data_IF_436499585473
#
_entry.id   IF_436499585473
#
_cell.length_a   1.000
_cell.length_b   1.000
_cell.length_c   1.000
_cell.angle_alpha   90.00
_cell.angle_beta   90.00
_cell.angle_gamma   90.00
#
_symmetry.space_group_name_H-M   'P 1'
#
loop_
_entity.id
_entity.type
_entity.pdbx_description
1 polymer ?
#
# COMPACT_ATOMS: atom_id res chain seq x y z
N UNK A 1 -14.72 -11.95 -5.37
CA UNK A 1 -13.75 -11.84 -6.88
C UNK A 1 -13.20 -10.22 -7.10
N UNK A 2 -12.29 -10.36 -6.62
CA UNK A 2 -10.77 -9.32 -6.99
C UNK A 2 -10.65 -9.08 -8.84
N UNK A 3 -11.11 -8.36 -9.56
CA UNK A 3 -10.35 -8.31 -10.70
C UNK A 3 -9.35 -7.67 -10.91
N UNK A 4 -8.22 -8.35 -10.96
CA UNK A 4 -6.50 -7.96 -11.41
C UNK A 4 -6.69 -7.32 -12.86
N UNK A 5 -6.87 -6.56 -12.97
CA UNK A 5 -6.84 -5.62 -14.34
C UNK A 5 -5.37 -5.84 -14.52
N UNK A 6 -4.55 -6.80 -14.94
CA UNK A 6 -3.06 -6.57 -15.09
C UNK A 6 -3.11 -6.27 -17.12
N UNK A 7 -2.82 -5.05 -17.25
CA UNK A 7 -2.72 -4.42 -18.82
C UNK A 7 -1.43 -5.33 -18.91
N UNK A 8 -1.60 -6.20 -19.73
CA UNK A 8 -0.18 -6.39 -20.24
C UNK A 8 0.17 -5.48 -21.10
N UNK A 9 1.51 -5.26 -20.87
CA UNK A 9 2.17 -4.36 -21.47
C UNK A 9 2.79 -3.41 -21.07
N UNK A 10 2.29 -2.87 -20.15
CA UNK A 10 2.46 -1.76 -19.34
C UNK A 10 3.27 -1.71 -18.19
N UNK A 11 4.12 -2.59 -17.44
CA UNK A 11 4.72 -3.19 -16.71
C UNK A 11 5.62 -3.31 -17.58
N UNK A 12 5.83 -3.76 -18.78
CA UNK A 12 6.95 -3.82 -19.74
C UNK A 12 7.68 -2.33 -20.42
N UNK A 13 6.24 -1.58 -20.92
CA UNK A 13 6.69 -0.36 -21.17
C UNK A 13 7.04 0.84 -20.19
N UNK A 14 6.59 0.66 -19.14
CA UNK A 14 7.53 1.51 -17.94
C UNK A 14 9.24 0.57 -17.71
N UNK A 15 9.27 -0.52 -17.25
CA UNK A 15 10.84 -1.32 -18.05
C UNK A 15 11.38 -0.62 -18.95
N UNK A 16 10.45 -0.40 -19.91
CA UNK A 16 11.05 -0.42 -21.38
C UNK A 16 11.82 1.46 -21.57
N UNK A 17 10.86 1.74 -21.06
CA UNK A 17 11.17 3.38 -20.89
C UNK A 17 12.19 3.59 -19.32
N UNK A 18 12.09 3.02 -18.11
CA UNK A 18 13.22 2.85 -17.70
C UNK A 18 14.21 2.34 -18.40
N UNK A 19 14.78 1.31 -19.05
CA UNK A 19 16.05 0.70 -19.50
C UNK A 19 16.70 1.78 -20.46
N UNK A 20 15.77 2.37 -21.34
CA UNK A 20 15.81 3.77 -22.33
C UNK A 20 16.38 4.56 -21.76
N UNK A 21 15.46 4.90 -20.64
CA UNK A 21 16.06 6.35 -20.10
C UNK A 21 17.44 6.25 -19.58
N UNK A 22 17.71 5.09 -18.91
CA UNK A 22 19.09 4.63 -18.05
C UNK A 22 19.83 4.61 -19.64
N UNK A 23 19.66 4.34 -20.47
CA UNK A 23 21.11 3.70 -21.67
C UNK A 23 21.01 5.34 -22.17
N UNK A 24 20.12 5.89 -22.64
CA UNK A 24 19.90 7.53 -23.12
C UNK A 24 20.45 8.77 -22.63
N UNK A 25 20.64 8.63 -21.33
CA UNK A 25 20.93 9.88 -20.31
C UNK A 25 19.69 10.52 -20.30
N UNK A 26 18.00 9.84 -21.02
CA UNK A 26 16.86 11.12 -20.73
C UNK A 26 16.69 11.50 -19.71
N UNK A 27 17.03 12.52 -19.29
CA UNK A 27 16.18 13.02 -18.18
C UNK A 27 14.91 13.67 -18.19
N UNK A 28 14.19 12.84 -17.95
CA UNK A 28 12.86 13.34 -17.47
C UNK A 28 12.50 14.65 -16.78
N UNK A 29 12.18 15.50 -17.63
CA UNK A 29 11.44 16.91 -17.45
C UNK A 29 11.03 17.04 -15.76
N UNK A 30 11.38 17.25 -14.88
CA UNK A 30 11.01 17.40 -13.55
C UNK A 30 9.26 17.87 -13.34
N UNK A 31 8.27 18.56 -14.07
CA UNK A 31 7.61 18.54 -14.34
C UNK A 31 6.75 17.45 -14.69
N UNK A 32 7.09 16.65 -15.33
CA UNK A 32 6.41 14.98 -15.95
C UNK A 32 6.53 14.21 -14.66
N UNK A 33 7.48 14.33 -14.23
CA UNK A 33 7.59 13.58 -12.88
C UNK A 33 7.07 14.32 -11.42
N UNK A 34 6.94 15.14 -11.49
CA UNK A 34 5.51 16.26 -10.40
C UNK A 34 4.65 15.49 -10.91
N UNK A 35 4.04 15.76 -11.59
CA UNK A 35 3.13 15.64 -12.05
C UNK A 35 1.94 14.07 -11.92
N UNK A 36 2.85 13.14 -12.61
CA UNK A 36 2.75 11.64 -12.50
C UNK A 36 2.72 10.98 -11.23
N UNK A 37 3.65 11.68 -10.27
CA UNK A 37 3.68 11.46 -8.74
C UNK A 37 2.42 11.85 -8.27
N UNK A 38 2.16 13.47 -8.29
CA UNK A 38 0.77 14.15 -8.00
C UNK A 38 -0.51 13.43 -8.32
N UNK A 39 -0.66 12.87 -9.53
CA UNK A 39 -1.90 11.54 -10.16
C UNK A 39 -2.00 10.59 -9.09
N UNK A 40 -0.64 10.08 -9.22
CA UNK A 40 -0.38 8.33 -8.63
C UNK A 40 -0.74 8.93 -7.12
N UNK A 41 -0.03 9.85 -6.15
CA UNK A 41 -0.97 10.30 -5.00
C UNK A 41 -1.74 10.02 -4.43
N UNK A 42 -2.67 11.13 -5.27
CA UNK A 42 -4.12 11.50 -5.33
C UNK A 42 -4.77 9.95 -5.47
N UNK A 43 -4.55 9.12 -6.50
CA UNK A 43 -5.18 8.23 -6.51
C UNK A 43 -5.01 7.42 -5.85
N UNK A 44 -3.29 6.97 -4.58
CA UNK A 44 -3.56 5.88 -4.03
C UNK A 44 -4.37 6.92 -2.56
N UNK A 45 -4.61 7.89 -2.28
CA UNK A 45 -5.48 8.71 -1.54
C UNK A 45 -6.88 8.64 -1.31
N UNK A 46 -7.26 7.92 -2.54
CA UNK A 46 -8.93 7.70 -3.11
C UNK A 46 -9.33 5.93 -2.61
N UNK A 47 -7.90 5.11 -3.11
CA UNK A 47 -8.19 3.68 -3.09
C UNK A 47 -8.31 3.39 -1.42
N UNK A 48 -7.34 3.79 -0.98
CA UNK A 48 -7.32 3.62 0.45
C UNK A 48 -8.23 3.29 1.73
N UNK A 49 -8.38 1.95 2.09
CA UNK A 49 -9.78 1.92 2.97
C UNK A 49 -9.55 3.07 4.69
N UNK A 50 -10.68 3.54 4.58
CA UNK A 50 -10.71 4.45 5.27
C UNK A 50 -11.64 3.87 6.88
N UNK A 51 -10.83 3.77 8.16
CA UNK A 51 -10.99 3.73 8.98
C UNK A 51 -11.01 4.99 9.70
N UNK A 52 -9.70 5.88 9.94
CA UNK A 52 -9.49 7.28 10.99
C UNK A 52 -8.93 8.32 9.72
N UNK A 53 -8.56 7.65 8.47
CA UNK A 53 -8.34 8.35 7.62
C UNK A 53 -6.67 8.56 8.18
N UNK A 54 -5.94 8.17 9.04
CA UNK A 54 -4.39 8.17 9.15
C UNK A 54 -3.87 7.99 8.39
N UNK A 55 -3.86 6.46 7.56
CA UNK A 55 -3.04 6.49 6.64
C UNK A 55 -2.98 7.54 5.38
N UNK A 56 -4.61 7.47 4.64
CA UNK A 56 -4.89 8.60 3.74
C UNK A 56 -3.68 9.36 3.33
N UNK A 57 -3.96 10.47 5.29
CA UNK A 57 -3.28 11.62 5.33
C UNK A 57 -1.60 11.36 5.42
N UNK A 58 -1.03 10.40 6.10
CA UNK A 58 0.93 9.82 5.81
C UNK A 58 1.07 9.44 4.12
N UNK A 59 0.33 8.80 3.59
CA UNK A 59 0.69 9.04 2.09
C UNK A 59 1.07 10.65 1.11
N UNK A 60 2.11 10.92 0.99
CA UNK A 60 3.30 12.05 0.11
C UNK A 60 4.09 11.46 -0.80
N UNK A 61 4.74 12.64 -1.13
CA UNK A 61 5.38 12.48 -2.41
C UNK A 61 7.15 12.64 -1.76
N UNK A 62 7.80 12.44 -2.18
CA UNK A 62 9.20 12.58 -1.75
C UNK A 62 9.88 12.71 -2.94
N UNK A 63 11.07 13.78 -3.21
CA UNK A 63 11.23 14.50 -4.64
C UNK A 63 12.50 13.87 -4.46
N UNK A 64 13.62 13.21 -5.70
CA UNK A 64 14.98 12.65 -5.83
C UNK A 64 15.04 13.16 -6.81
N UNK A 65 16.88 13.15 -6.89
CA UNK A 65 17.26 14.09 -8.38
C UNK A 65 16.44 13.72 -9.82
N UNK A 66 16.24 12.37 -9.95
CA UNK A 66 16.28 12.02 -10.66
C UNK A 66 14.38 10.89 -10.78
N UNK A 67 13.93 11.32 -9.88
CA UNK A 67 12.94 10.28 -9.59
C UNK A 67 11.82 10.71 -8.66
N UNK A 68 10.53 10.57 -8.32
CA UNK A 68 9.77 10.45 -7.10
C UNK A 68 9.28 9.11 -6.14
N UNK A 69 9.19 9.17 -4.89
CA UNK A 69 9.11 8.47 -4.80
C UNK A 69 7.68 8.46 -3.47
N UNK A 70 7.13 7.75 -3.56
CA UNK A 70 5.38 7.84 -2.87
C UNK A 70 5.62 6.96 -1.86
N UNK A 71 5.68 7.51 -0.55
CA UNK A 71 5.73 7.37 0.67
C UNK A 71 4.08 6.88 1.04
N UNK A 72 4.28 6.05 2.38
CA UNK A 72 3.48 5.88 3.38
C UNK A 72 3.41 5.67 4.86
N UNK A 73 3.58 6.66 5.50
CA UNK A 73 4.52 6.26 6.89
C UNK A 73 3.16 6.08 8.17
N UNK A 74 2.66 5.03 8.07
CA UNK A 74 1.96 4.06 9.50
C UNK A 74 2.83 2.80 9.02
N UNK A 75 2.81 2.21 10.62
CA UNK A 75 2.94 0.95 11.05
C UNK A 75 2.05 -0.41 9.99
N UNK A 76 0.98 -0.19 9.48
CA UNK A 76 0.49 -1.05 9.02
C UNK A 76 0.03 -0.71 7.13
N UNK A 77 0.75 0.15 6.80
CA UNK A 77 0.60 0.88 5.74
C UNK A 77 0.90 -0.24 4.51
N UNK A 78 2.26 -1.27 4.77
CA UNK A 78 2.16 -2.42 4.08
C UNK A 78 1.49 -3.47 4.48
N UNK A 79 0.62 -4.02 5.69
CA UNK A 79 -0.42 -4.79 5.20
C UNK A 79 -1.53 -4.44 4.64
N UNK A 80 -1.76 -3.10 4.34
CA UNK A 80 -2.97 -2.69 3.71
C UNK A 80 -2.53 -3.01 1.90
N UNK A 81 -1.39 -2.58 1.91
CA UNK A 81 -1.05 -2.77 0.21
C UNK A 81 -0.79 -4.17 0.16
N UNK A 82 -0.03 -4.84 0.21
CA UNK A 82 0.72 -6.14 0.36
C UNK A 82 -0.43 -7.17 0.73
N UNK A 83 -0.97 -7.26 1.61
CA UNK A 83 -2.41 -7.46 2.39
C UNK A 83 -1.46 -8.39 3.38
N UNK A 84 -2.39 -9.70 3.92
CA UNK A 84 -1.77 -10.86 5.03
C UNK A 84 -2.14 -11.94 5.09
N UNK A 85 -1.43 -12.66 4.50
CA UNK A 85 -1.71 -14.55 4.43
C UNK A 85 -2.52 -15.07 5.67
N UNK A 86 -3.60 -16.27 5.55
CA UNK A 86 -3.89 -16.56 6.58
C UNK A 86 -3.30 -16.94 8.02
N UNK A 87 -3.23 -16.88 8.59
CA UNK A 87 -2.26 -16.94 10.12
C UNK A 87 -3.41 -16.73 11.22
N UNK A 88 -2.29 -17.20 12.34
CA UNK A 88 -3.18 -17.68 13.94
C UNK A 88 -2.56 -16.12 14.46
N UNK A 89 -3.61 -15.49 15.69
CA UNK A 89 -3.49 -14.21 16.21
C UNK A 89 -3.37 -14.98 17.87
N UNK A 90 -2.33 -14.89 18.41
CA UNK A 90 -1.79 -15.40 20.17
C UNK A 90 -1.71 -14.03 21.17
N UNK A 91 -1.95 -14.07 22.57
CA UNK A 91 -1.67 -13.22 23.02
C UNK A 91 -0.46 -13.38 23.71
N UNK A 92 0.36 -12.11 23.12
CA UNK A 92 2.06 -12.27 23.76
C UNK A 92 2.41 -12.20 25.15
N UNK A 93 1.50 -11.56 26.24
CA UNK A 93 1.87 -11.35 27.50
C UNK A 93 0.73 -12.27 28.48
N UNK A 94 -0.41 -12.51 27.79
CA UNK A 94 -1.30 -12.32 28.35
C UNK A 94 -2.36 -14.18 28.48
N UNK A 95 -3.26 -14.24 29.12
CA UNK A 95 -3.95 -15.71 29.03
C UNK A 95 -4.73 -15.70 27.73
N UNK A 96 -5.41 -15.04 27.28
CA UNK A 96 -6.46 -14.09 26.33
C UNK A 96 -6.73 -13.07 25.67
N UNK A 97 -7.22 -13.23 23.95
CA UNK A 97 -7.44 -12.54 23.77
C UNK A 97 -8.91 -11.32 23.82
N UNK A 98 -9.09 -10.31 24.21
CA UNK A 98 -10.34 -10.05 24.54
C UNK A 98 -10.69 -8.98 23.08
N UNK A 99 -11.94 -8.88 22.68
CA UNK A 99 -12.49 -7.94 21.72
C UNK A 99 -13.81 -7.67 21.58
N UNK A 100 -14.23 -6.42 21.11
CA UNK A 100 -15.92 -6.44 20.87
C UNK A 100 -16.62 -6.42 19.05
N UNK A 101 -16.78 -7.45 18.85
CA UNK A 101 -17.59 -7.64 17.64
C UNK A 101 -19.33 -7.73 18.02
N UNK A 102 -20.18 -7.76 17.27
CA UNK A 102 -21.38 -7.78 16.85
C UNK A 102 -22.40 -7.17 18.45
N UNK A 103 -21.91 -6.35 19.38
CA UNK A 103 -22.24 -5.88 20.18
C UNK A 103 -21.83 -6.44 21.41
N UNK A 104 -21.03 -7.80 21.38
CA UNK A 104 -20.28 -8.40 22.59
C UNK A 104 -18.93 -8.45 22.57
N UNK A 105 -18.41 -8.64 24.02
CA UNK A 105 -17.00 -8.81 24.03
C UNK A 105 -16.90 -10.13 24.02
N UNK A 106 -16.29 -10.44 23.16
CA UNK A 106 -15.51 -12.10 23.02
C UNK A 106 -14.26 -12.48 23.39
N UNK A 107 -13.91 -13.74 24.10
CA UNK A 107 -12.92 -13.72 24.43
C UNK A 107 -12.25 -15.25 24.00
N UNK A 108 -11.12 -15.38 23.73
CA UNK A 108 -10.36 -16.26 22.63
C UNK A 108 -8.69 -16.51 23.32
N UNK A 109 -8.46 -18.06 23.15
CA UNK A 109 -6.96 -17.82 23.50
C UNK A 109 -6.50 -17.98 22.59
N UNK A 110 -6.57 -17.97 20.92
CA UNK A 110 -6.11 -17.68 19.63
C UNK A 110 -7.08 -17.54 18.71
N UNK A 111 -7.33 -16.88 17.92
CA UNK A 111 -7.85 -16.48 16.74
C UNK A 111 -7.46 -16.79 15.18
N UNK A 112 -7.65 -17.60 14.37
CA UNK A 112 -7.52 -17.79 13.24
C UNK A 112 -7.87 -16.34 12.46
N UNK A 113 -6.94 -15.85 11.53
CA UNK A 113 -7.27 -15.18 10.98
C UNK A 113 -6.93 -15.35 9.64
N UNK A 114 -8.25 -14.98 8.30
CA UNK A 114 -8.14 -15.44 7.25
C UNK A 114 -7.15 -14.92 6.55
N UNK A 115 -6.53 -13.85 7.14
CA UNK A 115 -5.81 -12.78 5.67
C UNK A 115 -6.43 -11.50 5.65
N UNK A 116 -6.14 -10.78 4.58
CA UNK A 116 -6.59 -10.01 4.13
C UNK A 116 -5.83 -9.70 2.56
N UNK A 117 -6.70 -9.75 1.19
CA UNK A 117 -6.00 -9.14 0.20
C UNK A 117 -5.74 -7.50 0.02
N UNK A 118 -4.79 -7.11 -0.19
CA UNK A 118 -4.67 -5.84 -0.29
C UNK A 118 -5.02 -5.10 -1.98
#
# INVERSE_FOLDING_TARGET
MSVRAEVKGLYEAVLLIERVSRIARIHWPNRVLDNLARHAEQKMKELVPKKTGRLRRSIRVESLPDARKIIADTPYARIVNDGARPHYIYPKNKKALAFFKEGKWVVKAWVHHPGFVG
#
